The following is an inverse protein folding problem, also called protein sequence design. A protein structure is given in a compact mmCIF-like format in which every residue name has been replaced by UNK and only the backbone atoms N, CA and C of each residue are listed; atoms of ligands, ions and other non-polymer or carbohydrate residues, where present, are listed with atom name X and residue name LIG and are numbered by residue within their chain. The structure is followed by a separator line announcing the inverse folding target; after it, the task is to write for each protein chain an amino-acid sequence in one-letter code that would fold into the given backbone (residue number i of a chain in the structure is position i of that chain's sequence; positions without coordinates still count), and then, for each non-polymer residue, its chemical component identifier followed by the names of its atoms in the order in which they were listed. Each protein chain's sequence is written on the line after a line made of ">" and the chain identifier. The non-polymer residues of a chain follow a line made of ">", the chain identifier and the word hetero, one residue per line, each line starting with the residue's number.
data_IF_820352780255
#
_entry.id   IF_820352780255
#
_cell.length_a   1.000
_cell.length_b   1.000
_cell.length_c   1.000
_cell.angle_alpha   90.00
_cell.angle_beta   90.00
_cell.angle_gamma   90.00
#
_symmetry.space_group_name_H-M   'P 1'
#
loop_
_entity.id
_entity.type
_entity.pdbx_description
1 polymer ?
#
# COMPACT_ATOMS: atom_id res chain seq x y z
N UNK A 1 12.60 -15.75 18.31
CA UNK A 1 12.31 -16.18 17.10
C UNK A 1 11.70 -15.57 16.17
N UNK A 2 11.70 -15.84 14.70
CA UNK A 2 11.37 -15.10 13.46
C UNK A 2 9.74 -15.90 13.96
N UNK A 3 9.03 -15.15 12.89
CA UNK A 3 7.74 -15.46 12.86
C UNK A 3 7.40 -16.25 11.33
N UNK A 4 6.60 -16.72 11.20
CA UNK A 4 6.71 -17.56 9.98
C UNK A 4 5.64 -17.10 9.23
N UNK A 5 5.02 -16.22 9.29
CA UNK A 5 3.33 -15.16 8.61
C UNK A 5 4.30 -14.96 7.58
N UNK A 6 3.69 -15.02 6.39
CA UNK A 6 4.10 -14.20 4.81
C UNK A 6 3.18 -12.98 4.46
N UNK A 7 2.46 -12.28 5.51
CA UNK A 7 1.64 -11.49 5.10
C UNK A 7 2.88 -9.97 5.16
N UNK A 8 2.42 -8.82 4.22
CA UNK A 8 2.80 -8.31 3.71
C UNK A 8 2.12 -7.09 3.73
N UNK A 9 2.40 -6.12 4.54
CA UNK A 9 1.63 -4.44 4.56
C UNK A 9 2.51 -3.48 3.65
N UNK A 10 1.57 -2.88 3.23
CA UNK A 10 1.98 -1.39 2.36
C UNK A 10 1.39 -0.42 2.77
N UNK A 11 2.35 0.82 3.24
CA UNK A 11 1.37 1.89 4.51
C UNK A 11 1.66 3.39 3.98
N UNK A 12 1.04 3.78 2.62
CA UNK A 12 1.16 4.79 1.83
C UNK A 12 0.67 6.02 2.81
N UNK A 13 1.43 7.32 2.26
CA UNK A 13 0.48 8.40 3.62
C UNK A 13 0.80 9.40 2.03
N UNK A 14 -0.41 9.85 1.55
CA UNK A 14 -0.56 10.93 0.95
C UNK A 14 -0.95 12.48 1.45
N UNK A 15 0.01 13.65 0.94
CA UNK A 15 -0.50 14.95 1.17
C UNK A 15 -1.61 15.49 0.04
N UNK A 16 -2.65 15.37 0.43
CA UNK A 16 -3.71 15.80 -0.89
C UNK A 16 -3.07 17.48 -1.07
N UNK A 17 -2.71 17.91 -2.58
CA UNK A 17 -2.83 19.45 -2.60
C UNK A 17 -4.42 19.86 -2.58
N UNK A 18 -4.03 21.39 -2.29
CA UNK A 18 -5.25 22.26 -1.70
C UNK A 18 -6.05 21.75 -3.20
N UNK A 19 -7.47 22.00 -2.53
CA UNK A 19 -8.49 21.87 -3.61
C UNK A 19 -8.83 20.80 -4.22
N UNK A 20 -7.81 19.48 -3.99
CA UNK A 20 -7.81 18.36 -4.61
C UNK A 20 -8.67 17.37 -4.01
N UNK A 21 -8.65 17.50 -2.42
CA UNK A 21 -9.51 16.53 -1.79
C UNK A 21 -10.34 16.00 -2.67
N UNK A 22 -11.68 16.37 -2.82
CA UNK A 22 -12.96 15.85 -3.62
C UNK A 22 -12.29 14.78 -4.44
N UNK A 23 -11.37 15.12 -5.66
CA UNK A 23 -10.71 14.45 -6.52
C UNK A 23 -10.34 12.96 -6.25
N UNK A 24 -9.87 13.56 -4.56
CA UNK A 24 -8.76 12.13 -4.30
C UNK A 24 -9.82 11.01 -3.65
N UNK A 25 -10.61 11.64 -3.00
CA UNK A 25 -12.02 10.69 -2.71
C UNK A 25 -12.06 10.23 -3.60
N UNK A 26 -12.60 10.88 -4.88
CA UNK A 26 -13.11 9.97 -5.77
C UNK A 26 -12.14 9.04 -6.82
N UNK A 27 -11.22 8.97 -6.54
CA UNK A 27 -9.65 7.97 -6.77
C UNK A 27 -10.23 6.74 -5.32
N UNK A 28 -9.83 7.25 -4.52
CA UNK A 28 -10.26 6.41 -3.15
C UNK A 28 -11.15 5.29 -3.89
N UNK A 29 -12.27 5.98 -4.22
CA UNK A 29 -13.52 4.91 -4.21
C UNK A 29 -13.25 4.01 -5.54
N UNK A 30 -12.07 4.36 -6.36
CA UNK A 30 -12.11 3.69 -7.42
C UNK A 30 -10.86 2.36 -7.22
N UNK A 31 -10.30 2.79 -6.16
CA UNK A 31 -9.02 1.94 -5.43
C UNK A 31 -9.53 0.93 -4.93
N UNK A 32 -11.08 1.21 -4.15
CA UNK A 32 -11.67 0.43 -3.80
C UNK A 32 -12.34 -1.04 -4.41
N UNK A 33 -12.71 0.37 -5.20
CA UNK A 33 -13.44 -1.10 -6.40
C UNK A 33 -13.07 -2.21 -6.90
N UNK A 34 -11.70 -1.53 -7.72
CA UNK A 34 -10.77 -2.26 -8.48
C UNK A 34 -9.93 -3.61 -7.06
N UNK A 35 -9.38 -3.12 -6.20
CA UNK A 35 -8.80 -3.96 -5.05
C UNK A 35 -9.90 -4.89 -4.60
N UNK A 36 -10.95 -4.72 -4.77
CA UNK A 36 -12.32 -5.47 -4.40
C UNK A 36 -12.04 -6.92 -4.71
N UNK A 37 -11.90 -7.22 -6.17
CA UNK A 37 -11.43 -8.26 -7.23
C UNK A 37 -10.29 -9.46 -6.63
N UNK A 38 -9.34 -8.67 -6.06
CA UNK A 38 -8.28 -9.63 -5.72
C UNK A 38 -7.99 -10.16 -4.77
N UNK A 39 -7.82 -11.36 -4.54
CA UNK A 39 -8.16 -12.82 -3.67
C UNK A 39 -6.83 -12.62 -2.95
N UNK A 40 -5.58 -11.74 -3.12
CA UNK A 40 -4.57 -11.82 -1.97
C UNK A 40 -4.32 -10.73 -1.14
N UNK A 41 -5.77 -10.17 -1.55
CA UNK A 41 -5.93 -8.59 -0.35
C UNK A 41 -6.44 -9.30 0.88
N UNK A 42 -5.80 -9.10 1.85
CA UNK A 42 -6.93 -9.57 3.33
C UNK A 42 -7.42 -8.19 3.72
N UNK A 43 -7.04 -6.72 3.84
CA UNK A 43 -7.78 -5.65 4.16
C UNK A 43 -6.98 -4.41 2.87
N UNK A 44 -8.18 -3.48 3.36
CA UNK A 44 -7.88 -2.40 1.98
C UNK A 44 -8.80 -1.31 2.55
N UNK A 45 -8.27 -0.35 2.84
CA UNK A 45 -9.15 1.32 3.51
C UNK A 45 -8.33 2.27 3.64
N UNK A 46 -8.81 3.17 3.01
CA UNK A 46 -8.34 4.48 3.32
C UNK A 46 -9.14 5.63 4.75
N UNK A 47 -8.34 6.33 5.32
CA UNK A 47 -8.36 7.14 6.43
C UNK A 47 -7.65 7.98 6.13
N UNK A 48 -8.52 9.08 6.45
CA UNK A 48 -8.62 10.70 6.20
C UNK A 48 -8.22 11.49 7.25
N UNK A 49 -7.26 12.43 7.62
CA UNK A 49 -7.10 13.32 8.76
C UNK A 49 -6.29 14.84 7.95
N UNK A 50 -7.74 15.49 7.75
CA UNK A 50 -7.57 16.52 6.93
C UNK A 50 -7.23 16.34 5.21
N UNK A 51 -5.87 16.98 4.92
CA UNK A 51 -5.59 16.67 3.64
C UNK A 51 -4.55 15.46 3.54
N UNK A 52 -4.40 14.60 4.64
CA UNK A 52 -3.86 13.17 4.46
C UNK A 52 -4.48 12.29 4.46
N UNK A 53 -4.04 11.15 3.72
CA UNK A 53 -5.03 10.20 3.66
C UNK A 53 -4.26 9.24 3.67
N UNK A 54 -4.43 8.04 4.44
CA UNK A 54 -3.56 7.03 4.24
C UNK A 54 -4.06 5.51 3.85
N UNK A 55 -3.53 4.82 3.52
CA UNK A 55 -4.00 3.41 2.91
C UNK A 55 -3.49 2.66 3.79
N UNK A 56 -4.71 1.98 4.39
CA UNK A 56 -4.27 0.37 5.27
C UNK A 56 -4.36 -0.54 4.37
N UNK A 57 -3.41 -1.28 4.35
CA UNK A 57 -3.48 -2.69 3.21
C UNK A 57 -2.44 -3.77 4.05
N UNK A 58 -3.33 -4.91 3.47
CA UNK A 58 -2.24 -5.86 3.38
C UNK A 58 -2.50 -6.83 2.46
N UNK A 59 -1.74 -8.01 2.09
CA UNK A 59 -1.52 -9.04 1.35
C UNK A 59 -1.03 -10.38 1.54
N UNK A 60 -1.81 -11.19 1.38
CA UNK A 60 -0.84 -12.52 1.43
C UNK A 60 0.37 -12.73 1.63
N UNK A 61 1.41 -12.26 0.55
CA UNK A 61 2.53 -12.45 0.53
C UNK A 61 2.87 -11.48 -0.17
N UNK A 62 4.20 -11.58 -0.58
CA UNK A 62 4.65 -10.78 -2.08
C UNK A 62 4.43 -10.20 -3.06
N UNK A 63 4.05 -11.59 -3.74
CA UNK A 63 3.52 -11.86 -4.97
C UNK A 63 2.41 -10.84 -4.93
N UNK A 64 1.35 -11.14 -3.93
CA UNK A 64 -0.32 -10.78 -4.19
C UNK A 64 0.03 -9.31 -3.83
N UNK A 65 1.11 -8.86 -2.85
CA UNK A 65 0.96 -6.75 -3.00
C UNK A 65 1.74 -6.46 -4.07
N UNK A 66 2.68 -7.52 -5.14
CA UNK A 66 2.98 -6.83 -6.31
C UNK A 66 1.93 -6.54 -7.40
N UNK A 67 1.00 -7.90 -7.27
CA UNK A 67 -0.39 -7.98 -8.28
C UNK A 67 -1.18 -6.65 -7.98
N UNK A 68 -1.35 -6.50 -6.46
CA UNK A 68 -1.99 -5.44 -6.42
C UNK A 68 -1.58 -4.11 -6.89
N UNK A 69 -0.16 -3.51 -6.87
CA UNK A 69 0.54 -2.42 -7.52
C UNK A 69 -0.04 -2.31 -9.11
N UNK A 70 0.61 -3.32 -9.51
CA UNK A 70 0.23 -3.55 -11.55
C UNK A 70 -1.03 -3.17 -11.39
N UNK A 71 -1.53 -4.12 -10.91
CA UNK A 71 -3.58 -3.83 -11.03
C UNK A 71 -3.78 -2.46 -11.05
N UNK A 72 -3.43 -1.41 -9.46
CA UNK A 72 -3.72 -0.05 -9.45
C UNK A 72 -2.63 1.00 -10.02
N UNK A 73 -1.72 0.66 -10.75
CA UNK A 73 -0.93 1.45 -11.26
C UNK A 73 -1.24 2.66 -11.75
N UNK A 74 -2.20 2.53 -12.48
CA UNK A 74 -2.64 3.66 -13.65
C UNK A 74 -3.41 4.66 -12.51
N UNK A 75 -4.08 4.28 -11.51
CA UNK A 75 -4.33 5.20 -10.04
C UNK A 75 -3.85 5.82 -9.38
N UNK A 76 -2.20 4.74 -9.05
CA UNK A 76 -1.36 6.17 -8.49
C UNK A 76 -0.84 6.85 -9.16
N UNK A 77 -0.78 6.45 -10.56
CA UNK A 77 -0.07 7.85 -11.04
C UNK A 77 -1.09 9.09 -11.31
N UNK A 78 -2.93 8.67 -11.16
CA UNK A 78 -3.36 9.55 -11.02
C UNK A 78 -3.24 10.30 -9.53
N UNK A 79 -3.32 9.40 -8.83
CA UNK A 79 -3.29 10.25 -7.45
C UNK A 79 -2.20 10.89 -7.48
N UNK A 80 -0.29 10.57 -7.43
CA UNK A 80 0.61 11.75 -7.27
C UNK A 80 0.45 12.51 -7.99
N UNK A 81 -0.67 13.22 -9.26
CA UNK A 81 -0.77 14.24 -10.21
C UNK A 81 -1.14 15.09 -8.88
N UNK A 82 -2.07 14.63 -7.76
CA UNK A 82 -2.80 15.58 -6.99
C UNK A 82 -2.37 15.67 -5.75
N UNK A 83 -1.71 14.77 -5.46
CA UNK A 83 -1.03 14.77 -3.78
C UNK A 83 0.59 14.49 -3.83
N UNK A 84 1.15 14.48 -3.00
CA UNK A 84 2.56 13.71 -2.65
C UNK A 84 2.87 12.77 -1.77
N UNK A 85 3.35 11.98 -2.13
CA UNK A 85 3.42 10.26 -1.27
C UNK A 85 4.44 10.84 -0.32
N UNK A 86 4.11 11.82 0.92
CA UNK A 86 4.48 11.70 2.12
C UNK A 86 5.42 10.95 2.43
N UNK A 87 4.85 9.85 2.71
CA UNK A 87 5.43 8.31 3.35
C UNK A 87 5.27 7.18 3.03
N UNK A 88 6.10 6.13 2.45
CA UNK A 88 5.98 5.12 2.39
C UNK A 88 6.36 3.69 3.08
N UNK A 89 5.19 2.88 3.65
CA UNK A 89 5.97 1.93 4.37
C UNK A 89 6.20 0.35 4.04
N UNK A 90 6.92 -0.23 3.49
CA UNK A 90 6.30 -1.70 3.27
C UNK A 90 7.24 -2.71 5.01
N UNK A 91 6.13 -3.41 5.05
CA UNK A 91 6.18 -4.38 6.57
C UNK A 91 6.11 -5.97 6.02
N UNK A 92 6.80 -6.47 6.63
CA UNK A 92 6.78 -8.04 6.05
C UNK A 92 8.28 -9.04 6.63
N UNK A 93 8.11 -10.00 6.61
CA UNK A 93 9.31 -10.70 6.86
C UNK A 93 10.67 -11.15 5.66
N UNK A 94 11.29 -11.26 6.45
CA UNK A 94 12.47 -10.55 5.16
C UNK A 94 12.88 -11.30 3.97
N UNK A 95 12.19 -12.24 4.02
CA UNK A 95 12.43 -13.29 2.79
C UNK A 95 11.34 -13.24 1.71
N UNK A 96 10.13 -12.51 2.22
CA UNK A 96 9.06 -11.44 1.64
C UNK A 96 9.94 -9.96 0.87
N UNK A 97 10.01 -9.09 1.53
CA UNK A 97 10.69 -8.01 1.67
C UNK A 97 11.84 -8.18 0.62
N UNK A 98 12.50 -9.16 0.42
CA UNK A 98 13.50 -9.36 -0.65
C UNK A 98 13.21 -8.97 -1.72
N UNK A 99 12.08 -9.83 -2.41
CA UNK A 99 11.12 -9.57 -3.39
C UNK A 99 10.22 -8.91 -3.91
N UNK A 100 10.34 -7.57 -3.05
CA UNK A 100 9.73 -6.75 -3.18
C UNK A 100 10.82 -5.51 -3.28
N UNK A 101 12.03 -5.34 -2.96
CA UNK A 101 13.08 -4.13 -3.01
C UNK A 101 12.93 -4.08 -4.52
N UNK A 102 13.58 -4.71 -5.48
CA UNK A 102 13.87 -4.37 -6.98
C UNK A 102 12.17 -4.04 -7.92
N UNK A 103 11.29 -4.39 -7.89
CA UNK A 103 10.51 -4.06 -8.07
C UNK A 103 9.84 -2.44 -7.72
N UNK A 104 9.77 -2.24 -6.43
CA UNK A 104 9.12 -1.14 -5.79
C UNK A 104 10.54 -0.31 -5.98
N UNK A 105 11.83 -0.04 -6.41
CA UNK A 105 12.95 0.48 -5.98
C UNK A 105 12.50 1.94 -6.50
N UNK A 106 11.57 2.56 -7.41
CA UNK A 106 11.36 3.58 -7.79
C UNK A 106 10.59 4.69 -6.90
N UNK A 107 9.69 3.92 -5.65
CA UNK A 107 8.62 4.19 -4.79
C UNK A 107 9.30 4.75 -3.80
N UNK A 108 10.66 4.38 -3.54
CA UNK A 108 11.50 4.47 -2.51
C UNK A 108 11.08 4.13 -1.09
N UNK A 109 10.44 2.95 -0.79
CA UNK A 109 10.05 2.71 0.12
C UNK A 109 11.12 2.69 1.44
N UNK A 110 10.35 2.65 2.45
CA UNK A 110 11.07 2.28 3.80
C UNK A 110 10.65 0.77 4.33
N UNK A 111 11.62 -0.12 4.80
CA UNK A 111 11.17 -1.45 4.63
C UNK A 111 11.03 -1.64 6.27
N UNK A 112 10.34 -2.40 6.80
CA UNK A 112 10.51 -2.67 8.28
C UNK A 112 10.28 -3.99 8.12
N UNK A 113 11.04 -4.72 8.84
CA UNK A 113 11.17 -6.32 8.91
C UNK A 113 10.55 -6.97 10.14
N UNK A 114 9.08 -7.39 9.64
CA UNK A 114 8.84 -8.06 11.23
C UNK A 114 9.64 -9.33 11.09
N UNK A 115 9.89 -9.34 12.72
CA UNK A 115 10.06 -10.58 13.38
C UNK A 115 9.19 -11.34 14.43
N UNK A 116 8.92 -10.29 15.08
CA UNK A 116 8.16 -10.94 16.23
C UNK A 116 6.54 -10.68 16.10
N UNK A 117 5.44 -11.34 16.39
CA UNK A 117 4.15 -11.43 16.33
C UNK A 117 3.03 -12.57 15.92
N UNK A 118 1.98 -12.39 16.02
CA UNK A 118 1.12 -13.16 15.63
C UNK A 118 0.34 -13.42 14.27
N UNK A 119 0.26 -14.28 13.84
CA UNK A 119 -0.73 -14.64 12.60
C UNK A 119 -2.49 -15.16 13.36
N UNK A 120 -3.55 -14.57 12.96
CA UNK A 120 -4.76 -15.33 13.35
C UNK A 120 -5.86 -16.16 12.05
#
# INVERSE_FOLDING_TARGET
>A
MATEDKVCSIAPYFKVHDGQLPAFRALCERFVAKTRAEPGCLYYGFALDGDEVHCREAYDDADALLAHVESVGALIGEALEISELARLEIHGPEKELEKLREPLADLKPRYFTLEYGIRR
#
